data_IF_047991770077
#
_entry.id   IF_047991770077
#
_cell.length_a   1.000
_cell.length_b   1.000
_cell.length_c   1.000
_cell.angle_alpha   90.00
_cell.angle_beta   90.00
_cell.angle_gamma   90.00
#
_symmetry.space_group_name_H-M   'P 1'
#
loop_
_entity.id
_entity.type
_entity.pdbx_description
1 polymer ?
#
# COMPACT_ATOMS: atom_id res chain seq x y z
N UNK A 1 -20.79 26.75 -1.87
CA UNK A 1 -21.39 25.76 -3.56
C UNK A 1 -20.20 24.82 -3.01
N UNK A 2 -19.86 23.10 -3.43
CA UNK A 2 -18.85 22.45 -2.86
C UNK A 2 -18.52 22.15 -4.86
N UNK A 3 -17.15 21.70 -4.62
CA UNK A 3 -16.57 21.77 -6.38
C UNK A 3 -15.88 20.28 -5.94
N UNK A 4 -15.74 19.61 -6.87
CA UNK A 4 -15.29 18.19 -7.38
C UNK A 4 -14.36 18.14 -8.24
N UNK A 5 -12.77 18.02 -7.62
CA UNK A 5 -11.95 18.08 -8.31
C UNK A 5 -11.60 16.65 -8.73
N UNK A 6 -11.50 16.77 -10.29
CA UNK A 6 -11.33 15.75 -10.90
C UNK A 6 -10.02 15.43 -12.31
N UNK A 7 -9.74 14.22 -13.13
CA UNK A 7 -8.47 14.56 -13.70
C UNK A 7 -10.22 14.89 -15.13
N UNK A 8 -9.04 14.65 -16.10
CA UNK A 8 -10.39 14.36 -17.63
C UNK A 8 -10.07 12.71 -17.98
N UNK A 9 -10.83 11.93 -16.89
CA UNK A 9 -10.86 10.65 -17.72
C UNK A 9 -12.17 11.08 -18.18
N UNK A 10 -12.65 10.01 -19.57
CA UNK A 10 -13.78 9.86 -19.72
C UNK A 10 -15.20 10.17 -19.16
N UNK A 11 -14.72 8.97 -17.89
CA UNK A 11 -16.09 9.07 -17.17
C UNK A 11 -16.79 9.74 -15.74
N UNK A 12 -15.85 10.89 -16.68
CA UNK A 12 -16.45 12.62 -16.05
C UNK A 12 -17.07 13.16 -16.64
N UNK A 13 -17.79 12.91 -17.73
CA UNK A 13 -17.97 13.48 -18.89
C UNK A 13 -19.41 13.02 -18.60
N UNK A 14 -20.11 13.72 -19.95
CA UNK A 14 -21.68 13.23 -20.23
C UNK A 14 -22.70 13.41 -18.85
N UNK A 15 -23.37 12.04 -19.21
CA UNK A 15 -24.52 11.68 -17.84
C UNK A 15 -23.68 12.08 -16.57
N UNK A 16 -22.30 12.18 -16.04
CA UNK A 16 -21.99 12.25 -14.89
C UNK A 16 -22.26 13.39 -14.70
N UNK A 17 -21.37 14.50 -15.53
CA UNK A 17 -21.46 15.73 -15.52
C UNK A 17 -22.60 16.22 -15.41
N UNK A 18 -23.35 16.39 -16.01
CA UNK A 18 -25.14 16.65 -16.10
C UNK A 18 -25.94 16.31 -14.58
N UNK A 19 -25.18 15.26 -14.35
CA UNK A 19 -25.97 14.62 -12.38
C UNK A 19 -24.96 15.86 -11.75
N UNK A 20 -23.48 16.03 -11.71
CA UNK A 20 -23.05 17.04 -10.67
C UNK A 20 -23.42 18.12 -11.03
N UNK A 21 -24.10 18.79 -12.19
CA UNK A 21 -24.66 20.35 -12.15
C UNK A 21 -25.81 20.12 -11.48
N UNK A 22 -26.92 18.80 -11.63
CA UNK A 22 -28.06 18.83 -10.96
C UNK A 22 -27.75 18.68 -9.79
N UNK A 23 -27.52 18.38 -9.12
CA UNK A 23 -26.39 18.37 -7.48
C UNK A 23 -26.41 19.92 -6.85
N UNK A 24 -26.03 20.36 -7.72
CA UNK A 24 -25.36 22.39 -7.44
C UNK A 24 -23.59 21.91 -7.55
N UNK A 25 -23.33 20.98 -7.65
CA UNK A 25 -21.50 21.13 -7.18
C UNK A 25 -21.03 21.53 -8.64
N UNK A 26 -19.84 22.08 -8.30
CA UNK A 26 -19.04 22.72 -9.75
C UNK A 26 -18.08 21.47 -9.95
N UNK A 27 -17.91 21.01 -11.28
CA UNK A 27 -16.69 20.27 -11.75
C UNK A 27 -15.67 21.10 -11.92
N UNK A 28 -14.50 20.50 -11.50
CA UNK A 28 -13.09 21.00 -11.57
C UNK A 28 -11.91 20.52 -12.46
N UNK A 29 -11.94 20.08 -13.76
CA UNK A 29 -10.81 18.97 -13.96
C UNK A 29 -9.31 19.53 -13.99
N UNK A 30 -8.87 18.52 -13.79
CA UNK A 30 -7.00 19.30 -13.86
C UNK A 30 -6.44 17.83 -14.30
N UNK A 31 -4.88 17.89 -14.62
CA UNK A 31 -3.82 17.10 -15.26
C UNK A 31 -2.92 17.29 -14.61
N UNK A 32 -3.32 18.36 -13.29
CA UNK A 32 -1.94 18.73 -12.17
C UNK A 32 -1.81 16.87 -11.34
N UNK A 33 -0.48 16.37 -11.37
CA UNK A 33 -0.66 15.42 -10.15
C UNK A 33 -0.88 15.98 -8.86
N UNK A 34 -0.09 17.76 -8.87
CA UNK A 34 -0.24 18.13 -7.54
C UNK A 34 -1.26 18.63 -6.86
N UNK A 35 -2.19 18.82 -8.08
CA UNK A 35 -3.95 18.60 -7.42
C UNK A 35 -4.35 17.80 -7.31
N UNK A 36 -4.03 16.42 -7.12
CA UNK A 36 -4.85 14.90 -7.19
C UNK A 36 -4.01 14.64 -6.21
N UNK A 37 -2.85 14.91 -5.74
CA UNK A 37 -1.90 14.37 -4.68
C UNK A 37 -2.40 13.43 -3.71
N UNK A 38 -3.57 13.82 -2.57
CA UNK A 38 -3.99 13.94 -2.09
C UNK A 38 -4.99 12.53 -2.19
N UNK A 39 -5.54 12.26 -3.40
CA UNK A 39 -6.23 10.91 -3.56
C UNK A 39 -5.19 10.00 -3.78
N UNK A 40 -4.30 10.26 -4.72
CA UNK A 40 -3.07 9.52 -5.70
C UNK A 40 -2.88 8.62 -4.20
N UNK A 41 -2.23 9.57 -3.18
CA UNK A 41 -1.56 9.41 -1.98
C UNK A 41 -2.39 8.02 -1.14
N UNK A 42 -4.07 8.96 -0.97
CA UNK A 42 -5.16 7.99 -0.39
C UNK A 42 -5.20 6.61 -0.95
N UNK A 43 -5.47 6.48 -2.54
CA UNK A 43 -5.13 5.24 -3.39
C UNK A 43 -4.48 4.79 -3.10
N UNK A 44 -2.85 5.25 -3.19
CA UNK A 44 -1.85 4.03 -2.68
C UNK A 44 -2.03 3.86 -1.52
N UNK A 45 -2.15 3.97 -0.30
CA UNK A 45 -2.52 3.88 1.09
C UNK A 45 -3.63 2.06 0.91
N UNK A 46 -4.64 2.83 0.23
CA UNK A 46 -5.77 1.71 0.27
C UNK A 46 -5.09 0.36 -0.52
N UNK A 47 -4.80 0.92 -1.77
CA UNK A 47 -3.77 -0.76 -2.40
C UNK A 47 -3.25 -1.45 -1.67
N UNK A 48 -2.23 -0.21 -0.71
CA UNK A 48 -1.13 -1.29 0.08
C UNK A 48 -2.00 -1.78 1.29
N UNK A 49 -2.81 -1.53 1.90
CA UNK A 49 -3.74 -2.39 2.41
C UNK A 49 -4.19 -3.58 1.89
N UNK A 50 -4.81 -3.06 0.87
CA UNK A 50 -5.74 -4.39 0.37
C UNK A 50 -4.77 -5.47 -0.21
N UNK A 51 -3.82 -5.40 -0.86
CA UNK A 51 -2.56 -6.18 -1.47
C UNK A 51 -1.86 -6.50 -0.22
N UNK A 52 -1.75 -6.07 0.94
CA UNK A 52 -1.37 -7.03 1.87
C UNK A 52 -2.12 -8.02 2.69
N UNK A 53 -3.41 -7.55 3.05
CA UNK A 53 -4.33 -8.79 3.15
C UNK A 53 -4.48 -9.95 1.75
N UNK A 54 -5.05 -9.54 0.74
CA UNK A 54 -4.85 -10.29 -0.16
C UNK A 54 -3.50 -11.22 -0.50
N UNK A 55 -2.43 -10.83 -0.34
CA UNK A 55 -0.90 -11.48 -0.16
C UNK A 55 -1.07 -12.48 1.15
N UNK A 56 -1.40 -11.93 2.42
CA UNK A 56 -1.81 -13.08 3.32
C UNK A 56 -2.53 -13.94 3.17
N UNK A 57 -3.88 -14.15 2.40
CA UNK A 57 -4.93 -14.71 2.61
C UNK A 57 -4.05 -15.67 1.51
N UNK A 58 -4.27 -15.16 0.07
CA UNK A 58 -3.67 -15.92 -0.82
C UNK A 58 -2.07 -17.07 -0.58
N UNK A 59 -1.06 -16.23 -0.08
CA UNK A 59 -0.64 -17.31 0.79
C UNK A 59 -0.90 -18.51 1.44
N UNK A 60 -2.19 -18.71 1.96
CA UNK A 60 -2.77 -19.62 2.51
C UNK A 60 -3.67 -20.79 1.58
N UNK A 61 -3.38 -20.20 0.53
CA UNK A 61 -4.49 -20.64 -0.38
C UNK A 61 -4.07 -21.54 -1.86
N UNK A 62 -4.77 -22.54 -2.03
CA UNK A 62 -4.22 -23.19 -2.97
C UNK A 62 -3.53 -22.09 -4.33
N UNK A 63 -2.63 -22.71 -5.45
CA UNK A 63 -2.39 -21.69 -6.57
C UNK A 63 -3.72 -21.55 -7.67
N UNK A 64 -4.47 -21.84 -7.60
CA UNK A 64 -5.83 -22.06 -8.27
C UNK A 64 -6.97 -20.85 -8.28
N UNK A 65 -6.95 -20.20 -6.62
CA UNK A 65 -7.56 -19.71 -5.58
C UNK A 65 -7.20 -18.45 -5.48
N UNK A 66 -8.24 -17.54 -5.73
CA UNK A 66 -7.74 -16.12 -5.89
C UNK A 66 -8.77 -14.99 -5.01
N UNK A 67 -7.83 -14.45 -4.03
CA UNK A 67 -8.73 -13.61 -3.17
C UNK A 67 -9.18 -12.46 -3.54
N UNK A 68 -10.76 -12.74 -2.88
CA UNK A 68 -11.56 -11.34 -3.05
C UNK A 68 -12.06 -10.83 -1.95
N UNK A 69 -11.20 -11.11 -0.88
CA UNK A 69 -11.52 -10.58 0.53
C UNK A 69 -11.69 -9.11 0.46
N UNK A 70 -10.68 -8.67 -0.23
CA UNK A 70 -10.42 -7.26 -0.14
C UNK A 70 -11.57 -6.32 -0.17
N UNK A 71 -12.54 -6.89 -1.05
CA UNK A 71 -13.83 -6.61 -1.53
C UNK A 71 -15.01 -6.26 -0.45
N UNK A 72 -14.75 -7.70 0.42
CA UNK A 72 -15.44 -7.10 1.69
C UNK A 72 -14.70 -6.74 2.54
N UNK A 73 -13.42 -6.27 2.77
CA UNK A 73 -12.57 -5.93 3.99
C UNK A 73 -12.72 -4.62 3.40
N UNK A 74 -12.90 -3.76 2.16
CA UNK A 74 -13.09 -2.45 1.78
C UNK A 74 -13.20 -1.51 2.81
N UNK A 75 -14.44 -2.05 3.28
CA UNK A 75 -15.92 -1.19 4.29
C UNK A 75 -14.69 -0.50 5.68
N UNK A 76 -13.86 -1.92 5.95
CA UNK A 76 -13.04 -1.86 7.04
C UNK A 76 -12.11 -0.68 7.29
N UNK A 77 -11.65 -1.39 5.26
CA UNK A 77 -10.31 -0.29 5.56
C UNK A 77 -10.71 0.97 5.41
N UNK A 78 -12.07 1.43 4.81
CA UNK A 78 -12.39 2.58 4.75
C UNK A 78 -12.77 3.69 6.13
N UNK A 79 -13.53 2.68 6.92
CA UNK A 79 -13.71 3.12 8.48
C UNK A 79 -12.54 3.27 8.92
N UNK A 80 -11.66 2.24 8.97
CA UNK A 80 -9.94 2.57 10.14
C UNK A 80 -9.32 3.68 9.41
N UNK A 81 -9.21 3.96 7.69
CA UNK A 81 -8.11 4.90 7.32
C UNK A 81 -9.25 6.58 7.68
N UNK A 82 -10.58 6.47 7.37
CA UNK A 82 -11.07 7.54 8.36
C UNK A 82 -10.78 7.65 9.41
N UNK A 83 -10.48 7.16 10.20
CA UNK A 83 -9.97 6.91 11.82
C UNK A 83 -8.52 7.44 12.27
N UNK A 84 -8.11 7.19 11.27
CA UNK A 84 -6.41 6.62 11.15
C UNK A 84 -5.86 8.32 11.50
N UNK A 85 -5.57 8.80 12.09
CA UNK A 85 -4.39 10.46 12.32
C UNK A 85 -3.37 9.90 11.43
N UNK A 86 -3.65 11.01 10.53
CA UNK A 86 -2.08 10.98 9.06
C UNK A 86 -1.16 12.11 10.05
N UNK A 87 -0.23 11.73 9.34
CA UNK A 87 1.46 12.59 9.71
C UNK A 87 0.74 14.38 9.27
N UNK A 88 0.05 14.93 8.76
CA UNK A 88 -0.59 15.96 7.86
C UNK A 88 -1.25 16.80 9.27
N UNK A 89 -1.88 16.20 9.69
CA UNK A 89 -2.92 16.59 11.12
C UNK A 89 -2.42 16.94 12.32
N UNK A 90 -1.04 17.00 12.52
CA UNK A 90 -0.26 16.97 13.54
C UNK A 90 -0.79 16.49 14.85
N UNK A 91 -1.01 15.01 14.94
CA UNK A 91 -1.31 13.68 15.95
C UNK A 91 -0.20 13.21 15.95
N UNK A 92 0.89 12.83 15.81
CA UNK A 92 1.93 11.81 16.03
C UNK A 92 1.33 10.49 16.05
N UNK A 93 1.20 9.94 14.57
CA UNK A 93 0.67 8.39 14.78
C UNK A 93 2.48 8.01 15.02
N UNK A 94 2.71 6.74 15.59
CA UNK A 94 3.85 5.70 15.85
C UNK A 94 4.63 5.79 14.46
N UNK A 95 5.06 6.33 13.87
CA UNK A 95 5.85 5.53 12.69
C UNK A 95 7.05 6.43 12.86
N UNK A 96 7.63 5.06 13.11
CA UNK A 96 9.31 4.83 13.33
C UNK A 96 9.87 5.41 14.74
N UNK A 97 9.24 4.77 15.86
CA UNK A 97 10.00 4.65 16.83
C UNK A 97 8.81 3.94 18.01
N UNK A 98 7.83 3.49 18.12
CA UNK A 98 7.12 2.21 18.66
C UNK A 98 6.58 1.34 17.72
N UNK A 99 7.44 1.25 16.53
CA UNK A 99 6.83 0.01 15.96
C UNK A 99 7.62 -1.69 16.55
N UNK A 100 6.97 -2.57 16.55
CA UNK A 100 7.06 -3.82 17.44
C UNK A 100 7.56 -4.57 16.53
N UNK A 101 9.20 -5.05 16.64
CA UNK A 101 9.75 -5.75 16.16
C UNK A 101 9.64 -6.71 16.07
N UNK A 102 9.96 -7.29 14.64
CA UNK A 102 10.16 -8.52 13.96
C UNK A 102 10.64 -9.63 14.98
N UNK A 103 9.98 -10.89 15.40
CA UNK A 103 10.01 -11.79 15.90
C UNK A 103 11.02 -12.70 15.24
N UNK A 104 11.78 -13.76 15.74
CA UNK A 104 12.21 -14.85 14.62
C UNK A 104 11.34 -15.82 13.73
N UNK A 105 9.86 -16.02 14.56
CA UNK A 105 9.07 -16.73 14.45
C UNK A 105 7.99 -16.20 13.56
N UNK A 106 8.68 -14.65 12.73
CA UNK A 106 7.30 -14.10 12.41
C UNK A 106 8.25 -14.22 10.80
N UNK A 107 7.23 -14.72 9.38
CA UNK A 107 7.72 -15.01 8.40
C UNK A 107 7.20 -13.80 7.64
N UNK A 108 8.71 -13.17 6.93
CA UNK A 108 8.72 -11.95 5.86
C UNK A 108 8.51 -11.96 4.46
N UNK A 109 8.03 -10.98 3.63
CA UNK A 109 8.32 -10.81 2.32
C UNK A 109 9.29 -9.71 2.18
N UNK A 110 10.05 -10.43 1.17
CA UNK A 110 11.15 -9.31 0.89
C UNK A 110 10.69 -8.02 -0.68
N UNK A 111 10.59 -7.02 -0.26
CA UNK A 111 10.65 -6.05 -1.14
C UNK A 111 11.52 -5.76 -2.01
N UNK A 112 11.01 -6.08 -3.23
CA UNK A 112 11.75 -6.15 -4.35
C UNK A 112 12.74 -4.64 -4.59
N UNK A 113 13.89 -4.60 -5.38
CA UNK A 113 14.22 -3.58 -5.58
C UNK A 113 13.89 -3.48 -7.41
N UNK A 114 13.93 -2.40 -7.73
CA UNK A 114 13.83 -1.95 -9.15
C UNK A 114 14.54 -2.75 -10.00
N UNK A 115 14.32 -3.50 -11.15
CA UNK A 115 15.32 -4.71 -11.89
C UNK A 115 15.28 -6.07 -11.29
N UNK A 116 15.32 -6.58 -9.61
CA UNK A 116 15.32 -7.79 -9.22
C UNK A 116 14.04 -9.04 -9.82
N UNK A 117 13.11 -8.26 -10.64
CA UNK A 117 11.85 -9.08 -11.01
C UNK A 117 12.38 -8.80 -12.56
N UNK A 118 12.14 -10.54 -12.98
CA UNK A 118 12.14 -10.52 -14.40
C UNK A 118 10.51 -10.40 -14.76
N UNK A 119 10.73 -9.26 -15.94
CA UNK A 119 9.18 -8.71 -16.40
C UNK A 119 8.96 -7.20 -16.61
N UNK A 120 8.88 -6.61 -17.54
CA UNK A 120 8.66 -5.83 -18.04
C UNK A 120 8.69 -4.47 -17.29
N UNK A 121 8.47 -3.20 -17.35
CA UNK A 121 8.01 -1.97 -17.24
C UNK A 121 6.91 -1.75 -16.07
N UNK A 122 7.28 -1.95 -14.88
CA UNK A 122 6.35 -1.61 -13.99
C UNK A 122 6.22 -0.32 -13.02
N UNK A 123 5.45 0.65 -12.53
CA UNK A 123 5.23 1.32 -11.92
C UNK A 123 6.34 1.37 -10.95
N UNK A 124 6.97 2.43 -10.10
CA UNK A 124 7.09 2.50 -8.82
C UNK A 124 6.28 2.75 -7.65
N UNK A 125 5.38 2.67 -8.20
CA UNK A 125 4.01 2.39 -6.81
C UNK A 125 3.37 0.59 -6.69
N UNK A 126 3.92 0.19 -7.71
CA UNK A 126 3.51 -0.97 -7.63
C UNK A 126 4.38 -1.88 -6.50
N UNK A 127 3.62 -2.31 -5.27
CA UNK A 127 4.21 -2.93 -4.32
C UNK A 127 5.19 -4.27 -4.85
N UNK A 128 6.06 -4.57 -5.10
CA UNK A 128 7.02 -5.57 -5.85
C UNK A 128 7.66 -6.42 -4.63
N UNK A 129 6.22 -7.16 -4.12
CA UNK A 129 6.72 -8.24 -2.67
C UNK A 129 7.59 -9.08 -3.52
N UNK A 130 8.83 -9.83 -3.05
CA UNK A 130 9.23 -11.81 -3.38
C UNK A 130 7.88 -12.58 -3.25
N UNK A 131 7.96 -13.18 -4.45
CA UNK A 131 6.97 -14.28 -4.22
C UNK A 131 7.45 -15.98 -2.91
N UNK A 132 8.61 -15.52 -2.97
CA UNK A 132 9.55 -16.61 -1.50
C UNK A 132 9.06 -15.61 -0.11
N UNK A 133 9.11 -16.60 0.31
CA UNK A 133 8.56 -16.03 2.05
C UNK A 133 10.32 -16.28 2.41
N UNK A 134 10.59 -15.00 3.75
CA UNK A 134 12.00 -15.52 4.07
C UNK A 134 11.66 -15.47 5.67
N UNK A 135 12.86 -15.95 5.95
CA UNK A 135 12.78 -16.03 7.91
C UNK A 135 13.71 -15.02 8.18
N UNK A 136 13.16 -14.74 9.05
CA UNK A 136 14.65 -13.55 10.23
C UNK A 136 15.57 -14.34 10.49
N UNK A 137 16.87 -14.24 10.08
CA UNK A 137 18.22 -15.04 10.43
C UNK A 137 18.60 -14.23 11.57
N UNK A 138 18.50 -12.56 11.45
CA UNK A 138 19.70 -11.46 12.72
C UNK A 138 18.97 -10.64 12.25
N UNK A 139 18.72 -9.64 13.25
CA UNK A 139 18.68 -8.55 13.30
C UNK A 139 19.44 -7.57 13.92
N UNK A 140 19.82 -6.29 13.63
CA UNK A 140 20.20 -5.38 14.18
C UNK A 140 19.75 -4.20 14.39
N UNK A 141 19.90 -3.34 15.72
CA UNK A 141 18.36 -3.03 16.23
C UNK A 141 19.64 -1.70 16.72
N UNK A 142 19.49 -0.19 16.38
CA UNK A 142 20.15 0.85 16.89
C UNK A 142 19.14 1.50 17.56
N UNK A 143 19.30 2.74 18.18
CA UNK A 143 19.13 3.75 18.93
C UNK A 143 18.37 4.80 17.50
N UNK A 144 16.82 5.33 17.40
CA UNK A 144 16.88 6.18 16.27
C UNK A 144 16.94 5.94 14.95
N UNK A 145 17.33 4.53 14.67
CA UNK A 145 17.13 4.22 13.29
C UNK A 145 16.54 2.81 13.51
N UNK A 146 16.00 2.37 11.44
CA UNK A 146 15.27 1.30 11.40
C UNK A 146 15.67 -0.03 12.30
N UNK A 147 15.34 -0.45 12.31
CA UNK A 147 15.64 -2.30 12.91
C UNK A 147 16.22 -2.74 11.31
N UNK A 148 17.39 -2.97 11.66
CA UNK A 148 18.30 -4.02 10.00
C UNK A 148 17.83 -5.63 10.63
N UNK A 149 17.43 -6.10 9.35
CA UNK A 149 17.21 -7.80 9.07
C UNK A 149 17.84 -8.10 7.84
N UNK A 150 18.19 -9.52 8.43
CA UNK A 150 18.80 -10.42 7.51
C UNK A 150 17.63 -11.41 7.38
N UNK A 151 17.66 -11.48 6.37
CA UNK A 151 16.26 -12.61 5.89
C UNK A 151 16.85 -14.06 5.01
N UNK A 152 16.38 -15.27 4.67
CA UNK A 152 17.05 -16.19 4.14
C UNK A 152 15.70 -16.92 4.01
N UNK A 153 15.89 -17.33 2.90
CA UNK A 153 14.66 -18.36 2.18
C UNK A 153 14.90 -19.35 2.86
N UNK A 154 13.49 -20.30 3.27
CA UNK A 154 13.01 -21.54 3.77
C UNK A 154 14.11 -22.38 3.41
N UNK A 155 15.00 -22.82 2.38
CA UNK A 155 15.47 -23.52 2.16
C UNK A 155 17.05 -23.31 2.47
N UNK A 156 17.43 -22.01 3.18
CA UNK A 156 18.49 -21.77 3.33
C UNK A 156 19.32 -20.93 2.74
N UNK A 157 18.91 -20.62 1.36
CA UNK A 157 19.44 -19.98 -0.11
C UNK A 157 19.17 -18.65 0.38
N UNK A 158 19.91 -17.53 -0.14
CA UNK A 158 19.58 -16.37 -0.59
C UNK A 158 19.44 -15.15 0.26
N UNK A 159 20.66 -15.12 0.89
CA UNK A 159 20.34 -14.20 1.83
C UNK A 159 20.16 -12.89 1.17
N UNK A 160 19.35 -11.82 2.23
CA UNK A 160 18.95 -11.08 1.59
C UNK A 160 19.18 -9.70 3.32
N UNK A 161 19.25 -8.12 2.94
CA UNK A 161 19.59 -7.15 3.67
C UNK A 161 18.41 -6.47 3.91
N UNK A 162 17.00 -6.12 4.74
CA UNK A 162 15.79 -5.66 4.54
C UNK A 162 16.00 -4.47 6.03
N UNK A 163 14.96 -3.76 5.70
CA UNK A 163 14.53 -3.18 6.99
C UNK A 163 13.26 -2.73 6.89
N UNK A 164 11.92 -3.01 7.67
CA UNK A 164 10.91 -2.51 8.07
C UNK A 164 10.36 -0.79 7.28
N UNK A 165 9.53 -0.92 6.36
CA UNK A 165 8.47 0.05 6.06
C UNK A 165 7.73 0.60 6.32
#
# INVERSE_FOLDING_TARGET
>A
METLQTDYGPEFYGKCEELIIKYNVKINRSKSKKRQGIVERFNRTLQEWAFFIQDVVELLLPPIERCRAWITDLTIFLEKLNNTVTRLIDIYGPMGYDEVQLTYSDFVLYLLNSGELEGGRRRVTDMNWSPQIYHIKESLVQKNQPVLYWIEDIDGNGLKRSFKY
#
